data_IF_509770757936
#
_entry.id   IF_509770757936
#
_cell.length_a   1.000
_cell.length_b   1.000
_cell.length_c   1.000
_cell.angle_alpha   90.00
_cell.angle_beta   90.00
_cell.angle_gamma   90.00
#
_symmetry.space_group_name_H-M   'P 1'
#
loop_
_entity.id
_entity.type
_entity.pdbx_description
1 polymer ?
#
# COMPACT_ATOMS: atom_id res chain seq x y z
N UNK A 1 4.63 -6.54 13.05
CA UNK A 1 4.07 -5.60 12.33
C UNK A 1 2.47 -6.02 12.71
N UNK A 2 1.69 -6.76 12.71
CA UNK A 2 0.33 -6.48 13.02
C UNK A 2 -0.78 -5.72 13.69
N UNK A 3 0.24 -5.55 14.86
CA UNK A 3 -0.20 -3.98 16.13
C UNK A 3 -0.07 -2.85 15.66
N UNK A 4 1.27 -2.65 14.46
CA UNK A 4 1.37 -1.21 14.17
C UNK A 4 0.84 -0.90 13.00
N UNK A 5 0.17 -2.28 12.20
CA UNK A 5 -0.71 -2.22 11.34
C UNK A 5 -2.34 -2.13 11.74
N UNK A 6 -2.74 -1.84 12.87
CA UNK A 6 -3.79 -1.96 13.96
C UNK A 6 -3.83 -0.58 14.01
N UNK A 7 -2.68 0.09 14.46
CA UNK A 7 -2.90 1.07 15.16
C UNK A 7 -2.69 2.22 13.52
N UNK A 8 -2.50 2.00 12.47
CA UNK A 8 -3.00 2.79 11.12
C UNK A 8 -4.18 2.06 11.46
N UNK A 9 -5.15 1.69 11.73
CA UNK A 9 -6.68 1.32 11.12
C UNK A 9 -6.48 0.18 9.72
N UNK A 10 -5.64 -0.74 10.00
CA UNK A 10 -5.73 -1.84 8.92
C UNK A 10 -6.48 -3.06 8.98
N UNK A 11 -7.13 -3.55 8.54
CA UNK A 11 -8.06 -4.73 8.60
C UNK A 11 -7.08 -5.76 8.97
N UNK A 12 -7.62 -6.70 9.97
CA UNK A 12 -6.84 -8.03 10.03
C UNK A 12 -6.19 -8.97 9.06
N UNK A 13 -6.62 -8.81 7.53
CA UNK A 13 -7.11 -9.58 6.65
C UNK A 13 -5.84 -9.04 5.40
N UNK A 14 -5.56 -7.72 5.75
CA UNK A 14 -4.05 -7.00 5.18
C UNK A 14 -3.05 -7.85 4.51
N UNK A 15 -2.50 -7.91 4.02
CA UNK A 15 -0.96 -8.83 3.84
C UNK A 15 0.11 -7.65 3.21
N UNK A 16 1.13 -7.71 3.76
CA UNK A 16 2.57 -7.10 3.89
C UNK A 16 3.46 -7.74 3.45
N UNK A 17 4.26 -6.93 2.62
CA UNK A 17 5.78 -7.88 2.58
C UNK A 17 6.31 -8.72 4.32
N UNK A 18 6.80 -9.94 3.65
CA UNK A 18 7.06 -10.85 4.68
C UNK A 18 8.08 -10.53 5.41
N UNK A 19 8.70 -9.55 4.99
CA UNK A 19 9.70 -9.43 6.23
C UNK A 19 9.44 -8.03 6.92
N UNK A 20 9.95 -8.09 7.98
CA UNK A 20 9.49 -7.29 8.93
C UNK A 20 9.71 -5.55 8.62
N UNK A 21 11.18 -5.68 8.34
CA UNK A 21 11.86 -3.93 7.72
C UNK A 21 10.99 -3.78 6.67
N UNK A 22 11.11 -4.40 5.60
CA UNK A 22 9.65 -4.14 4.24
C UNK A 22 8.41 -3.53 4.92
N UNK A 23 7.87 -4.82 5.21
CA UNK A 23 6.27 -4.08 6.27
C UNK A 23 6.21 -3.11 7.08
N UNK A 24 7.23 -2.91 7.90
CA UNK A 24 6.65 -1.70 8.64
C UNK A 24 7.42 -0.44 7.97
N UNK A 25 8.13 -0.90 7.01
CA UNK A 25 8.45 0.52 6.06
C UNK A 25 6.95 0.86 5.44
N UNK A 26 6.32 -0.06 4.68
CA UNK A 26 4.94 -0.11 4.07
C UNK A 26 4.24 0.98 5.41
N UNK A 27 4.14 0.23 6.51
CA UNK A 27 2.77 0.99 7.30
C UNK A 27 3.56 2.33 7.65
N UNK A 28 4.68 2.82 7.87
CA UNK A 28 5.49 3.86 8.31
C UNK A 28 4.71 5.08 7.38
N UNK A 29 5.21 4.86 5.89
CA UNK A 29 4.95 5.73 4.43
C UNK A 29 3.66 5.95 4.33
N UNK A 30 2.71 4.54 4.90
CA UNK A 30 1.21 5.31 4.31
C UNK A 30 0.59 5.61 5.17
N UNK A 31 -0.98 6.53 5.04
CA UNK A 31 -1.26 7.49 5.40
C UNK A 31 -2.54 6.38 6.31
N UNK A 32 -3.21 6.40 7.63
CA UNK A 32 -3.57 6.05 8.42
C UNK A 32 -4.84 6.14 7.34
N UNK A 33 -5.65 4.92 7.89
CA UNK A 33 -6.72 4.49 7.15
C UNK A 33 -8.12 5.00 7.12
N UNK A 34 -8.26 5.20 8.45
CA UNK A 34 -9.52 6.53 8.68
C UNK A 34 -9.18 7.74 7.95
N UNK A 35 -7.92 8.36 8.07
CA UNK A 35 -7.98 9.61 7.51
C UNK A 35 -8.20 9.49 5.94
N UNK A 36 -7.32 8.74 5.06
CA UNK A 36 -7.67 8.53 3.90
C UNK A 36 -9.51 8.41 3.66
N UNK A 37 -10.07 7.15 4.36
CA UNK A 37 -11.34 7.17 4.36
C UNK A 37 -12.12 8.49 4.48
N UNK A 38 -12.20 9.28 5.66
CA UNK A 38 -12.36 10.75 5.61
C UNK A 38 -11.89 11.75 4.69
N UNK A 39 -11.12 11.95 4.24
CA UNK A 39 -10.94 12.68 2.77
C UNK A 39 -11.42 12.54 2.09
N UNK A 40 -11.29 11.31 1.53
CA UNK A 40 -12.07 10.51 0.41
C UNK A 40 -13.85 10.69 0.13
N UNK A 41 -14.49 10.66 1.59
CA UNK A 41 -15.40 10.79 1.25
C UNK A 41 -16.34 12.17 1.98
N UNK A 42 -15.19 13.46 2.08
CA UNK A 42 -15.18 14.85 2.38
C UNK A 42 -15.58 15.18 0.86
N UNK A 43 -14.44 15.06 -0.10
CA UNK A 43 -14.46 14.72 -1.80
C UNK A 43 -15.56 14.23 -2.35
N UNK A 44 -16.06 13.04 -2.46
CA UNK A 44 -17.05 12.70 -2.91
C UNK A 44 -18.47 13.72 -2.50
N UNK A 45 -18.26 14.28 -1.10
CA UNK A 45 -19.74 15.04 -0.78
C UNK A 45 -19.60 16.50 -1.58
N UNK A 46 -18.18 16.97 -1.78
CA UNK A 46 -18.19 17.91 -2.53
C UNK A 46 -18.45 17.87 -3.57
N UNK A 47 -18.31 16.80 -4.67
CA UNK A 47 -18.27 16.57 -6.05
C UNK A 47 -19.73 16.00 -6.34
N UNK A 48 -20.42 16.02 -4.94
CA UNK A 48 -21.91 15.42 -5.22
C UNK A 48 -21.90 14.13 -5.55
N UNK A 49 -21.19 12.95 -5.07
CA UNK A 49 -21.27 11.65 -6.07
C UNK A 49 -21.65 10.91 -4.27
N UNK A 50 -22.64 9.94 -4.73
CA UNK A 50 -23.20 8.91 -3.74
C UNK A 50 -22.58 8.13 -3.98
N UNK A 51 -21.45 7.23 -2.88
CA UNK A 51 -20.84 6.09 -3.22
C UNK A 51 -21.77 5.00 -2.83
N UNK A 52 -21.32 3.81 -3.50
CA UNK A 52 -21.94 2.87 -3.77
C UNK A 52 -20.80 1.80 -2.98
N UNK A 53 -21.26 0.78 -2.54
CA UNK A 53 -20.80 -0.59 -1.79
C UNK A 53 -20.24 -1.37 -3.17
N UNK A 54 -19.06 -1.85 -2.63
CA UNK A 54 -17.55 -2.20 -3.68
C UNK A 54 -18.25 -3.55 -3.47
N UNK A 55 -17.43 -4.51 -4.68
CA UNK A 55 -17.57 -5.75 -4.60
C UNK A 55 -16.23 -6.72 -3.49
N UNK A 56 -16.35 -7.55 -3.46
CA UNK A 56 -15.05 -8.29 -2.65
C UNK A 56 -14.13 -8.52 -3.72
N UNK A 57 -12.38 -7.77 -3.21
CA UNK A 57 -11.41 -8.29 -3.70
C UNK A 57 -10.79 -9.33 -3.18
N UNK A 58 -10.86 -10.53 -4.27
CA UNK A 58 -9.60 -11.33 -3.65
C UNK A 58 -8.58 -11.07 -3.36
N UNK A 59 -7.45 -11.26 -2.04
CA UNK A 59 -6.65 -10.83 -1.70
C UNK A 59 -5.04 -11.19 -2.55
N UNK A 60 -5.27 -11.91 -3.81
CA UNK A 60 -4.49 -12.08 -4.91
C UNK A 60 -3.46 -13.25 -4.52
N UNK A 61 -2.26 -13.66 -5.26
CA UNK A 61 -1.16 -14.33 -5.15
C UNK A 61 -0.16 -13.94 -4.09
N UNK A 62 0.21 -14.89 -2.80
CA UNK A 62 1.03 -15.11 -2.04
C UNK A 62 2.51 -14.78 -2.20
N UNK A 63 2.69 -15.49 -3.61
CA UNK A 63 4.05 -15.28 -4.53
C UNK A 63 4.72 -14.21 -4.66
N UNK A 64 3.74 -13.17 -4.42
CA UNK A 64 4.64 -11.73 -4.42
C UNK A 64 4.48 -10.78 -3.63
N UNK A 65 4.20 -11.45 -2.13
CA UNK A 65 4.51 -11.00 -1.10
C UNK A 65 6.25 -10.26 -0.63
N UNK A 66 6.94 -11.68 -1.06
CA UNK A 66 8.06 -11.46 -0.65
C UNK A 66 9.13 -10.73 -2.08
N UNK A 67 8.75 -9.97 -2.73
CA UNK A 67 9.50 -9.37 -4.20
C UNK A 67 9.65 -8.62 -3.41
N UNK A 68 10.94 -8.12 -3.87
CA UNK A 68 11.79 -6.69 -3.75
C UNK A 68 11.70 -6.06 -5.26
N UNK A 69 11.67 -4.60 -5.14
CA UNK A 69 10.81 -3.79 -5.25
C UNK A 69 12.03 -4.19 -7.45
N UNK A 70 12.77 -4.23 -7.42
CA UNK A 70 13.73 -5.45 -8.72
C UNK A 70 13.15 -6.25 -9.43
N UNK A 71 11.94 -7.13 -8.56
CA UNK A 71 11.47 -8.58 -8.80
C UNK A 71 10.29 -7.88 -9.12
N UNK A 72 9.79 -7.47 -8.32
CA UNK A 72 8.41 -6.14 -8.74
C UNK A 72 8.47 -6.09 -10.17
N UNK A 73 9.23 -5.21 -10.87
CA UNK A 73 9.48 -4.29 -11.76
C UNK A 73 9.22 -5.31 -13.05
N UNK A 74 10.20 -6.49 -12.85
CA UNK A 74 9.78 -7.32 -14.15
C UNK A 74 9.24 -8.21 -13.87
N UNK A 75 8.35 -8.70 -13.14
CA UNK A 75 7.69 -9.16 -13.01
C UNK A 75 5.66 -8.45 -13.68
N UNK A 76 6.11 -7.32 -13.45
CA UNK A 76 4.92 -6.44 -14.02
C UNK A 76 5.28 -5.65 -15.57
N UNK A 77 6.43 -6.19 -15.85
CA UNK A 77 7.10 -5.75 -17.18
C UNK A 77 6.98 -3.97 -17.14
N UNK A 78 7.45 -3.45 -15.99
CA UNK A 78 7.36 -1.92 -15.91
C UNK A 78 8.65 -1.45 -16.77
N UNK A 79 8.37 -0.94 -17.54
CA UNK A 79 9.77 0.10 -18.55
C UNK A 79 10.02 1.04 -17.89
N UNK A 80 9.14 2.01 -17.45
CA UNK A 80 9.37 2.78 -16.59
C UNK A 80 9.63 2.28 -14.90
N UNK A 81 10.86 3.29 -14.08
CA UNK A 81 11.07 3.22 -12.66
C UNK A 81 10.16 4.08 -11.82
N UNK A 82 9.44 3.54 -11.77
CA UNK A 82 8.00 4.30 -10.75
C UNK A 82 8.45 4.55 -9.15
N UNK A 83 9.52 3.61 -8.87
CA UNK A 83 10.33 4.06 -7.55
C UNK A 83 11.40 4.68 -7.18
N UNK A 84 11.01 5.67 -7.03
CA UNK A 84 12.45 7.02 -6.89
C UNK A 84 13.82 6.41 -6.16
N UNK A 85 14.69 6.27 -6.60
CA UNK A 85 15.98 6.05 -6.12
C UNK A 85 17.05 7.22 -5.22
N UNK A 86 17.15 7.05 -4.26
CA UNK A 86 18.02 8.13 -3.36
C UNK A 86 19.44 8.45 -4.26
N UNK A 87 19.26 9.17 -4.68
CA UNK A 87 20.81 9.68 -5.23
C UNK A 87 21.63 9.26 -4.31
N UNK A 88 22.50 8.65 -3.95
CA UNK A 88 23.88 8.06 -3.64
C UNK A 88 24.86 8.73 -4.18
N UNK A 89 25.99 10.10 -3.44
CA UNK A 89 27.01 10.43 -3.81
C UNK A 89 27.62 9.24 -3.46
N UNK A 90 28.47 8.68 -4.80
CA UNK A 90 29.61 7.57 -4.31
C UNK A 90 30.65 8.47 -3.85
N UNK A 91 30.80 8.24 -2.22
CA UNK A 91 32.19 8.73 -1.27
C UNK A 91 33.33 8.01 -1.69
#
# INVERSE_FOLDING_TARGET
>A
MREAARLHGYLDWFRFHVTKWNGFREIGNSVPVMLGHTVAAELLKADNITPTRGEFTPLGDEALLPFAATEARTYFELTERVIPQRNRARS
#
